data_IF_955622647848
#
_entry.id   IF_955622647848
#
_cell.length_a   1.000
_cell.length_b   1.000
_cell.length_c   1.000
_cell.angle_alpha   90.00
_cell.angle_beta   90.00
_cell.angle_gamma   90.00
#
_symmetry.space_group_name_H-M   'P 1'
#
loop_
_entity.id
_entity.type
_entity.pdbx_description
1 polymer ?
#
# COMPACT_ATOMS: atom_id res chain seq x y z
N UNK A 1 25.54 -1.39 11.82
CA UNK A 1 26.41 -2.29 10.35
C UNK A 1 25.35 -3.62 10.11
N UNK A 2 25.11 -3.67 8.54
CA UNK A 2 24.31 -4.64 8.24
C UNK A 2 25.24 -6.18 8.99
N UNK A 3 24.61 -6.93 9.02
CA UNK A 3 25.13 -8.43 9.25
C UNK A 3 26.28 -8.91 7.99
N UNK A 4 27.08 -9.55 8.67
CA UNK A 4 27.62 -10.53 7.16
C UNK A 4 26.91 -12.04 7.45
N UNK A 5 25.80 -12.01 6.75
CA UNK A 5 25.45 -13.22 6.79
C UNK A 5 26.26 -14.17 6.12
N UNK A 6 27.24 -14.57 6.18
CA UNK A 6 28.04 -15.62 5.56
C UNK A 6 28.63 -16.10 6.59
N UNK A 7 29.34 -15.04 7.97
CA UNK A 7 29.18 -16.06 8.99
C UNK A 7 28.34 -16.29 9.96
N UNK A 8 27.17 -16.18 9.34
CA UNK A 8 26.39 -16.74 10.41
C UNK A 8 25.37 -18.18 9.39
N UNK A 9 26.31 -18.65 9.00
CA UNK A 9 25.35 -19.93 8.53
C UNK A 9 26.53 -20.59 8.84
N UNK A 10 25.45 -22.39 9.29
CA UNK A 10 26.42 -23.02 9.73
C UNK A 10 27.37 -24.08 9.08
N UNK A 11 26.31 -24.26 7.81
CA UNK A 11 26.70 -24.66 6.56
C UNK A 11 26.83 -24.30 5.34
N UNK A 12 27.74 -24.37 4.09
CA UNK A 12 27.48 -24.07 2.91
C UNK A 12 25.62 -24.10 2.60
N UNK A 13 25.25 -23.16 1.57
CA UNK A 13 23.73 -23.32 0.95
C UNK A 13 23.44 -24.69 0.08
N UNK A 14 22.50 -25.36 0.17
CA UNK A 14 22.49 -26.18 -0.46
C UNK A 14 21.20 -26.12 -1.18
N UNK A 15 21.55 -26.83 -2.76
CA UNK A 15 20.38 -26.66 -3.62
C UNK A 15 19.04 -27.81 -4.06
N UNK A 16 18.34 -27.83 -4.20
CA UNK A 16 16.87 -28.89 -4.27
C UNK A 16 16.48 -28.74 -5.90
N UNK A 17 16.52 -29.33 -6.40
CA UNK A 17 15.70 -29.20 -7.78
C UNK A 17 14.56 -30.03 -7.61
N UNK A 18 13.61 -29.55 -8.44
CA UNK A 18 12.04 -30.07 -8.25
C UNK A 18 11.72 -30.63 -9.56
N UNK A 19 10.88 -31.42 -10.08
CA UNK A 19 10.61 -32.06 -11.05
C UNK A 19 10.13 -31.01 -12.48
N UNK A 20 9.97 -29.94 -11.94
CA UNK A 20 9.67 -28.73 -13.16
C UNK A 20 10.92 -27.96 -13.61
N UNK A 21 11.86 -28.55 -12.83
CA UNK A 21 13.16 -27.14 -13.05
C UNK A 21 13.72 -26.58 -12.30
N UNK A 22 12.50 -26.18 -11.55
CA UNK A 22 13.05 -25.17 -10.61
C UNK A 22 13.22 -25.79 -9.70
N UNK A 23 14.43 -24.36 -8.60
CA UNK A 23 15.47 -24.60 -7.67
C UNK A 23 14.60 -24.25 -6.47
N UNK A 24 14.82 -24.88 -5.26
CA UNK A 24 14.77 -24.18 -3.70
C UNK A 24 15.96 -24.08 -3.54
N UNK A 25 16.87 -22.60 -2.96
CA UNK A 25 18.05 -22.69 -1.50
C UNK A 25 17.18 -22.97 -0.79
N UNK A 26 18.07 -23.84 -0.03
CA UNK A 26 18.46 -23.93 1.48
C UNK A 26 19.46 -23.13 2.32
N UNK A 27 19.20 -22.50 2.89
CA UNK A 27 20.39 -21.73 4.08
C UNK A 27 19.84 -22.28 5.34
N UNK A 28 20.37 -22.11 6.45
CA UNK A 28 20.70 -23.08 7.91
C UNK A 28 21.37 -21.59 8.53
N UNK A 29 21.09 -21.17 9.62
CA UNK A 29 21.84 -20.21 9.96
C UNK A 29 22.14 -20.37 11.22
N UNK A 30 22.66 -19.79 12.08
CA UNK A 30 23.33 -20.27 13.15
C UNK A 30 21.53 -19.58 14.39
N UNK A 31 21.73 -20.38 15.41
CA UNK A 31 20.59 -19.64 16.23
C UNK A 31 21.08 -17.97 17.02
N UNK A 32 21.72 -18.00 16.73
CA UNK A 32 22.90 -16.36 16.94
C UNK A 32 21.99 -14.87 16.25
N UNK A 33 21.40 -15.72 14.53
CA UNK A 33 21.24 -14.84 13.59
C UNK A 33 20.11 -14.04 13.79
N UNK A 34 19.11 -14.54 14.75
CA UNK A 34 18.09 -13.57 14.76
C UNK A 34 18.52 -12.62 16.07
N UNK A 35 19.40 -12.54 16.83
CA UNK A 35 19.97 -11.21 17.94
C UNK A 35 20.51 -10.58 17.30
N UNK A 36 21.18 -11.02 16.11
CA UNK A 36 22.27 -10.46 15.17
C UNK A 36 21.35 -9.18 13.97
N UNK A 37 20.56 -10.15 13.65
CA UNK A 37 19.72 -9.47 12.89
C UNK A 37 18.74 -7.89 14.19
N UNK A 38 18.62 -8.11 14.82
CA UNK A 38 17.78 -6.89 16.24
C UNK A 38 18.63 -6.14 16.40
N UNK A 39 20.00 -6.97 16.44
CA UNK A 39 21.49 -5.59 17.04
C UNK A 39 21.85 -4.43 16.04
N UNK A 40 21.79 -5.45 14.66
CA UNK A 40 21.50 -4.53 13.27
C UNK A 40 20.57 -3.46 12.82
N UNK A 41 19.31 -3.49 14.04
CA UNK A 41 18.21 -2.87 13.75
C UNK A 41 17.83 -3.09 12.78
N UNK A 42 17.52 -4.65 12.23
CA UNK A 42 16.85 -5.35 10.75
C UNK A 42 15.71 -6.19 11.55
N UNK A 43 14.31 -6.01 11.44
CA UNK A 43 13.91 -6.95 11.75
C UNK A 43 13.89 -8.41 11.11
N UNK A 44 13.60 -9.30 11.74
CA UNK A 44 13.66 -10.98 11.46
C UNK A 44 12.62 -11.00 9.32
N UNK A 45 11.42 -10.53 9.49
CA UNK A 45 10.84 -10.45 8.18
C UNK A 45 11.51 -9.70 7.46
N UNK A 46 11.78 -8.17 7.62
CA UNK A 46 12.78 -8.06 6.58
C UNK A 46 13.84 -8.37 6.32
N UNK A 47 15.01 -8.92 7.40
CA UNK A 47 15.76 -9.70 6.60
C UNK A 47 15.65 -10.91 5.73
N UNK A 48 14.99 -11.32 5.94
CA UNK A 48 14.31 -12.56 5.23
C UNK A 48 13.55 -12.50 3.91
N UNK A 49 12.84 -11.83 3.64
CA UNK A 49 12.45 -10.94 2.46
C UNK A 49 14.19 -10.36 2.23
N UNK A 50 14.67 -9.45 2.46
CA UNK A 50 15.89 -9.21 1.43
C UNK A 50 17.06 -10.03 0.83
N UNK A 51 16.99 -10.93 1.90
CA UNK A 51 17.85 -12.85 0.89
C UNK A 51 16.80 -13.22 0.28
N UNK A 52 15.29 -13.11 0.12
CA UNK A 52 14.51 -14.23 -0.81
C UNK A 52 14.53 -13.08 -2.01
N UNK A 53 14.25 -12.17 -1.72
CA UNK A 53 14.72 -10.87 -2.98
C UNK A 53 15.82 -11.02 -4.15
N UNK A 54 17.15 -11.22 -2.70
CA UNK A 54 18.27 -10.86 -3.86
C UNK A 54 18.15 -12.60 -4.47
N UNK A 55 18.64 -13.73 -3.56
CA UNK A 55 18.48 -14.51 -4.39
C UNK A 55 17.68 -14.75 -5.86
N UNK A 56 16.30 -14.69 -5.35
CA UNK A 56 15.07 -15.01 -6.66
C UNK A 56 15.48 -13.56 -7.55
N UNK A 57 16.35 -12.73 -7.66
CA UNK A 57 16.19 -12.00 -8.37
C UNK A 57 17.23 -12.39 -9.70
N UNK A 58 18.87 -12.77 -8.60
CA UNK A 58 20.09 -12.88 -9.60
C UNK A 58 19.87 -14.90 -9.97
N UNK A 59 19.41 -15.01 -9.44
CA UNK A 59 20.03 -16.56 -9.73
C UNK A 59 18.42 -16.86 -10.58
N UNK A 60 18.90 -17.63 -11.86
CA UNK A 60 17.47 -17.83 -12.93
C UNK A 60 17.03 -19.48 -12.23
N UNK A 61 15.77 -19.53 -12.45
CA UNK A 61 14.73 -20.37 -11.93
C UNK A 61 14.53 -20.51 -10.53
N UNK A 62 15.18 -19.93 -9.82
CA UNK A 62 14.97 -20.19 -8.40
C UNK A 62 13.29 -19.74 -7.98
N UNK A 63 13.15 -20.83 -7.36
CA UNK A 63 11.32 -20.60 -7.02
C UNK A 63 11.15 -19.96 -5.54
N UNK A 64 12.30 -19.88 -4.88
CA UNK A 64 12.03 -19.43 -3.52
C UNK A 64 13.38 -19.97 -2.58
N UNK A 65 13.63 -19.49 -1.32
CA UNK A 65 14.31 -20.21 -0.51
C UNK A 65 13.78 -20.69 0.31
N UNK A 66 14.43 -22.22 1.31
CA UNK A 66 14.07 -22.48 2.84
C UNK A 66 15.02 -22.31 3.59
N UNK A 67 14.32 -21.63 4.88
CA UNK A 67 15.36 -20.66 5.66
C UNK A 67 15.04 -21.84 6.71
N UNK A 68 16.18 -22.26 7.39
CA UNK A 68 16.47 -22.76 8.91
C UNK A 68 17.58 -21.54 9.63
N UNK A 69 16.78 -21.31 11.60
CA UNK A 69 17.45 -20.52 12.19
C UNK A 69 17.63 -21.15 13.31
N UNK A 70 18.94 -21.65 13.70
CA UNK A 70 19.10 -22.78 14.79
C UNK A 70 18.06 -24.19 14.32
N UNK A 71 17.49 -24.66 15.05
CA UNK A 71 16.32 -25.81 15.33
C UNK A 71 15.03 -25.23 14.37
N UNK A 72 14.54 -24.30 14.48
CA UNK A 72 13.90 -23.45 13.73
C UNK A 72 13.10 -23.46 11.84
N UNK A 73 12.87 -24.13 11.44
CA UNK A 73 12.00 -23.82 10.14
C UNK A 73 11.35 -23.39 10.05
N UNK A 74 11.70 -21.94 9.09
CA UNK A 74 11.09 -21.17 8.80
C UNK A 74 9.40 -21.54 7.92
N UNK A 75 8.39 -21.50 8.83
CA UNK A 75 7.22 -21.67 7.98
C UNK A 75 6.10 -20.31 8.05
N UNK A 76 6.08 -19.17 8.74
CA UNK A 76 5.75 -18.04 8.19
C UNK A 76 6.38 -17.00 9.38
N UNK A 77 6.01 -15.80 9.18
CA UNK A 77 6.44 -14.53 9.92
C UNK A 77 5.01 -13.68 10.11
N UNK A 78 5.33 -13.05 11.39
CA UNK A 78 4.46 -12.14 11.81
C UNK A 78 5.17 -10.52 11.65
N UNK A 79 5.08 -9.80 10.42
CA UNK A 79 5.78 -9.03 9.96
C UNK A 79 5.59 -7.55 10.78
N UNK A 80 6.10 -6.81 11.39
CA UNK A 80 5.96 -5.32 11.84
C UNK A 80 6.03 -4.31 11.06
N UNK A 81 5.11 -3.32 11.57
CA UNK A 81 5.82 -2.13 10.18
C UNK A 81 4.75 -1.52 9.80
N UNK A 82 4.83 -0.41 8.76
CA UNK A 82 4.11 0.28 8.67
C UNK A 82 2.90 -0.11 7.13
N UNK A 83 2.68 -1.00 6.81
CA UNK A 83 2.31 -1.25 5.58
C UNK A 83 1.00 -1.65 5.57
N UNK A 84 0.32 -1.84 5.05
CA UNK A 84 -0.86 -2.86 4.81
C UNK A 84 -0.67 -4.35 5.01
N UNK A 85 -1.59 -5.17 6.53
CA UNK A 85 -1.60 -6.36 7.07
C UNK A 85 0.18 -6.19 7.58
N UNK A 86 0.52 -5.65 7.97
CA UNK A 86 0.99 -5.46 9.57
C UNK A 86 0.80 -6.19 10.64
N UNK A 87 1.04 -7.15 11.38
CA UNK A 87 0.62 -8.05 12.45
C UNK A 87 0.16 -8.94 11.80
N UNK A 88 -0.24 -9.05 10.66
CA UNK A 88 -0.78 -10.41 10.10
C UNK A 88 0.17 -11.69 9.61
N UNK A 89 -0.26 -12.57 9.87
CA UNK A 89 0.54 -13.85 9.99
C UNK A 89 0.79 -13.92 7.99
N UNK A 90 2.12 -13.98 7.52
CA UNK A 90 2.41 -14.77 6.70
C UNK A 90 2.88 -16.02 6.60
N UNK A 91 2.30 -17.10 5.78
CA UNK A 91 2.42 -18.47 5.83
C UNK A 91 3.05 -18.86 4.60
N UNK A 92 4.31 -19.61 4.87
CA UNK A 92 5.22 -20.02 3.57
C UNK A 92 4.69 -21.53 2.89
N UNK A 93 3.94 -21.68 1.93
CA UNK A 93 3.65 -23.23 1.21
C UNK A 93 4.64 -23.81 0.99
N UNK A 94 4.59 -24.85 1.82
CA UNK A 94 5.94 -26.02 1.97
C UNK A 94 7.33 -25.20 2.40
N UNK A 95 6.76 -24.23 3.56
CA UNK A 95 7.98 -23.87 4.21
C UNK A 95 8.78 -22.94 2.96
N UNK A 96 8.31 -22.91 1.62
CA UNK A 96 9.67 -21.92 1.06
C UNK A 96 8.98 -21.01 0.46
N UNK A 97 10.14 -19.70 1.35
CA UNK A 97 9.95 -18.12 0.93
C UNK A 97 9.75 -17.70 -0.16
N UNK A 98 9.15 -17.18 -0.53
CA UNK A 98 8.37 -16.85 -2.36
C UNK A 98 8.44 -14.67 -2.66
N UNK A 99 9.07 -15.22 -3.53
CA UNK A 99 9.24 -13.28 -3.63
C UNK A 99 7.68 -12.78 -3.73
N UNK A 100 6.64 -13.90 -4.14
CA UNK A 100 5.32 -13.04 -3.85
C UNK A 100 4.93 -12.59 -2.38
N UNK A 101 5.31 -13.04 -1.89
CA UNK A 101 5.11 -13.44 0.20
C UNK A 101 5.44 -12.51 0.50
N UNK A 102 6.48 -11.09 -0.21
CA UNK A 102 7.13 -10.29 0.41
C UNK A 102 6.61 -9.09 -0.41
N UNK A 103 5.96 -9.17 -1.28
CA UNK A 103 5.39 -8.01 -2.25
C UNK A 103 5.09 -6.75 -1.74
N UNK A 104 4.54 -7.31 -0.26
CA UNK A 104 3.95 -5.97 0.44
C UNK A 104 5.21 -4.90 1.42
N UNK A 105 6.20 -5.96 1.25
CA UNK A 105 7.40 -5.47 1.44
C UNK A 105 8.11 -3.87 0.44
N UNK A 106 7.61 -4.00 -0.55
CA UNK A 106 8.49 -3.23 -1.70
C UNK A 106 7.50 -2.19 -1.66
N UNK A 107 7.56 -1.03 -0.97
CA UNK A 107 6.96 0.07 -0.08
C UNK A 107 7.32 1.34 -1.76
N UNK A 108 6.77 2.21 -2.30
CA UNK A 108 6.84 3.32 -2.92
C UNK A 108 6.15 4.28 -2.18
N UNK A 109 6.73 5.34 -2.57
CA UNK A 109 5.86 6.66 -2.00
C UNK A 109 4.48 6.93 -2.68
N UNK A 110 2.83 6.87 -2.97
CA UNK A 110 2.13 7.24 -3.15
C UNK A 110 1.91 9.02 -2.93
N UNK A 111 1.45 10.25 -3.93
CA UNK A 111 0.72 11.34 -3.42
C UNK A 111 -0.56 11.42 -2.73
N UNK A 112 -0.97 12.10 -1.94
CA UNK A 112 -2.21 11.75 -1.02
C UNK A 112 -2.62 13.21 -0.82
N UNK A 113 -3.86 13.53 -0.97
CA UNK A 113 -3.98 14.76 -0.62
C UNK A 113 -4.97 15.22 0.77
N UNK A 114 -4.46 15.71 1.80
CA UNK A 114 -5.25 15.77 3.06
C UNK A 114 -5.54 17.20 3.02
N UNK A 115 -6.49 17.24 4.01
CA UNK A 115 -7.13 18.83 4.80
C UNK A 115 -6.26 19.17 5.74
N UNK A 116 -5.67 20.80 5.25
CA UNK A 116 -5.00 21.16 6.39
C UNK A 116 -5.54 22.77 6.97
N UNK A 117 -6.84 22.66 8.00
CA UNK A 117 -7.70 23.92 7.57
C UNK A 117 -8.65 24.01 6.52
N UNK A 118 -8.38 24.96 5.95
CA UNK A 118 -9.35 25.82 4.68
C UNK A 118 -8.71 25.10 3.11
N UNK A 119 -7.55 24.70 3.40
CA UNK A 119 -6.34 23.95 2.24
C UNK A 119 -6.23 21.97 2.09
N UNK A 120 -5.66 22.05 1.07
CA UNK A 120 -5.20 20.60 1.15
C UNK A 120 -3.96 20.78 1.30
N UNK A 121 -3.12 19.36 1.30
CA UNK A 121 -1.83 19.57 1.45
C UNK A 121 -1.19 17.64 0.84
N UNK A 122 0.05 18.03 0.05
CA UNK A 122 0.15 16.91 -0.50
C UNK A 122 1.01 16.32 0.07
N UNK A 123 0.46 14.76 0.88
CA UNK A 123 1.14 14.07 2.04
C UNK A 123 1.71 13.12 0.83
N UNK A 124 3.06 12.16 0.87
CA UNK A 124 3.72 11.17 1.05
C UNK A 124 3.37 9.97 1.73
N UNK A 125 2.74 8.98 1.35
CA UNK A 125 2.46 7.73 1.80
C UNK A 125 3.46 6.85 1.41
N UNK A 126 3.74 6.33 2.42
CA UNK A 126 4.51 4.58 1.55
C UNK A 126 3.56 3.70 1.41
N UNK A 127 3.45 3.30 0.30
CA UNK A 127 2.27 2.14 0.01
C UNK A 127 3.01 0.80 -0.58
N UNK A 128 2.84 -0.55 -0.65
CA UNK A 128 3.46 -1.84 -1.45
C UNK A 128 3.11 -1.07 -2.74
N UNK A 129 4.26 -0.98 -3.82
CA UNK A 129 4.67 -0.71 -4.96
C UNK A 129 3.54 -1.24 -5.83
N UNK A 130 3.10 -1.97 -5.71
CA UNK A 130 2.35 -3.30 -7.29
C UNK A 130 0.74 -2.10 -6.52
N UNK A 131 0.21 -1.43 -5.75
CA UNK A 131 -1.12 -0.76 -5.41
C UNK A 131 -0.83 0.79 -5.74
N UNK A 132 0.48 1.00 -5.96
CA UNK A 132 0.85 2.67 -6.54
C UNK A 132 0.20 3.13 -7.17
N UNK A 133 -0.43 2.33 -8.50
CA UNK A 133 -1.36 3.25 -9.45
C UNK A 133 -2.76 2.38 -9.32
N UNK A 134 -3.18 1.35 -8.74
CA UNK A 134 -4.33 0.91 -8.20
C UNK A 134 -5.00 2.32 -7.55
N UNK A 135 -6.02 2.94 -8.60
CA UNK A 135 -6.71 3.85 -8.31
C UNK A 135 -7.47 3.97 -7.06
N UNK A 136 -8.52 2.54 -7.49
CA UNK A 136 -9.30 2.41 -6.39
C UNK A 136 -8.76 2.11 -4.76
N UNK A 137 -7.54 1.40 -4.73
CA UNK A 137 -6.63 1.42 -3.45
C UNK A 137 -6.41 3.08 -3.33
N UNK A 138 -5.92 3.76 -3.84
CA UNK A 138 -5.37 5.35 -3.21
C UNK A 138 -6.85 5.95 -3.14
N UNK A 139 -7.92 5.70 -3.40
CA UNK A 139 -9.06 6.43 -2.64
C UNK A 139 -9.68 5.86 -1.73
N UNK A 140 -9.34 4.06 -1.47
CA UNK A 140 -9.22 3.87 -0.05
C UNK A 140 -8.37 3.99 1.10
N UNK A 141 -7.19 4.61 0.75
CA UNK A 141 -5.76 5.03 1.44
C UNK A 141 -6.78 6.70 1.71
N UNK A 142 -7.11 7.31 1.00
CA UNK A 142 -8.04 8.96 1.33
C UNK A 142 -9.24 8.28 2.18
N UNK A 143 -9.93 7.43 2.29
CA UNK A 143 -10.79 6.38 3.22
C UNK A 143 -10.35 6.56 4.58
N UNK A 144 -9.11 6.40 4.63
CA UNK A 144 -8.82 5.71 5.87
C UNK A 144 -7.67 6.47 6.48
N UNK A 145 -8.02 7.65 5.83
CA UNK A 145 -7.65 8.94 6.55
C UNK A 145 -5.71 9.37 6.31
N UNK A 146 -5.28 10.61 7.63
CA UNK A 146 -4.00 10.94 7.84
C UNK A 146 -4.15 9.53 8.75
N UNK A 147 -2.34 9.18 8.58
CA UNK A 147 -1.27 8.28 9.10
C UNK A 147 -0.65 8.39 9.80
N UNK A 148 0.23 7.88 11.23
CA UNK A 148 1.22 8.25 11.95
C UNK A 148 2.88 8.57 11.05
N UNK A 149 2.51 7.64 9.95
CA UNK A 149 4.25 7.76 8.95
C UNK A 149 3.62 8.30 8.01
N UNK A 150 3.02 9.12 7.66
CA UNK A 150 2.66 10.50 6.50
C UNK A 150 3.87 11.26 6.15
N UNK A 151 4.18 11.69 5.06
CA UNK A 151 5.54 12.37 5.35
C UNK A 151 4.67 14.03 6.19
N UNK A 152 3.69 14.31 6.36
CA UNK A 152 3.62 15.24 6.79
C UNK A 152 2.34 14.76 8.08
N UNK A 153 2.54 15.43 9.27
CA UNK A 153 1.75 15.29 10.68
C UNK A 153 0.46 16.29 11.24
N UNK A 154 -0.38 16.11 11.71
CA UNK A 154 -1.23 16.79 11.87
C UNK A 154 -2.58 17.04 10.85
N UNK A 155 -2.34 16.52 9.77
CA UNK A 155 -3.65 16.78 8.79
C UNK A 155 -4.50 16.17 9.25
N UNK A 156 -6.02 16.79 8.60
CA UNK A 156 -7.24 15.91 8.56
C UNK A 156 -8.37 14.98 7.68
N UNK A 157 -8.72 14.33 8.22
CA UNK A 157 -9.73 13.40 7.12
C UNK A 157 -10.58 14.35 6.55
N UNK A 158 -10.82 14.15 5.18
CA UNK A 158 -11.29 14.52 4.20
C UNK A 158 -12.84 14.03 4.18
N UNK A 159 -12.71 12.94 4.36
CA UNK A 159 -13.94 11.73 4.55
C UNK A 159 -15.04 12.18 5.58
N UNK A 160 -16.39 12.22 5.62
CA UNK A 160 -17.34 12.49 6.92
C UNK A 160 -16.65 10.82 7.51
N UNK A 161 -17.11 11.29 8.68
CA UNK A 161 -17.16 9.87 9.65
C UNK A 161 -18.09 8.51 9.11
N UNK A 162 -17.98 7.27 9.47
CA UNK A 162 -18.70 6.06 8.85
C UNK A 162 -18.27 5.95 7.62
N UNK A 163 -18.07 6.45 6.61
CA UNK A 163 -17.39 6.34 5.47
C UNK A 163 -16.43 5.27 5.32
N UNK A 164 -15.98 4.26 4.97
CA UNK A 164 -15.24 3.41 4.66
C UNK A 164 -15.45 2.26 3.08
N UNK A 165 -14.39 1.95 3.21
CA UNK A 165 -14.57 0.93 1.58
C UNK A 165 -15.44 0.40 0.92
N UNK A 166 -16.69 0.02 1.82
CA UNK A 166 -17.73 -0.41 1.53
C UNK A 166 -18.69 0.73 1.03
N UNK A 167 -18.25 1.67 1.30
CA UNK A 167 -19.15 3.07 0.10
C UNK A 167 -18.74 3.45 -0.97
N UNK A 168 -17.33 2.34 -1.86
CA UNK A 168 -16.63 2.19 -2.89
C UNK A 168 -16.90 1.25 -3.91
N UNK A 169 -18.02 1.54 -4.67
CA UNK A 169 -18.76 0.46 -5.90
C UNK A 169 -17.14 0.61 -6.84
N UNK A 170 -16.88 1.38 -7.37
CA UNK A 170 -15.92 1.04 -7.96
C UNK A 170 -14.97 2.60 -8.54
N UNK A 171 -13.91 2.01 -8.92
CA UNK A 171 -12.93 2.71 -10.12
C UNK A 171 -12.69 2.82 -10.75
N UNK A 172 -13.16 2.87 -12.09
CA UNK A 172 -12.37 2.71 -13.40
C UNK A 172 -11.82 3.66 -14.32
N UNK A 173 -11.40 3.71 -15.51
CA UNK A 173 -10.58 4.54 -16.37
C UNK A 173 -11.32 4.38 -17.78
N UNK A 174 -11.44 5.69 -17.85
CA UNK A 174 -12.11 5.56 -19.43
C UNK A 174 -11.37 6.99 -20.30
N UNK A 175 -10.30 6.49 -21.00
CA UNK A 175 -9.50 7.50 -21.88
C UNK A 175 -8.36 8.26 -20.62
N UNK A 176 -8.13 9.66 -20.35
CA UNK A 176 -7.50 10.15 -19.39
C UNK A 176 -8.29 10.37 -18.17
N UNK A 177 -10.06 9.82 -17.84
CA UNK A 177 -10.58 10.55 -16.95
C UNK A 177 -10.80 8.96 -16.10
N UNK A 178 -10.28 9.16 -14.72
CA UNK A 178 -10.87 8.04 -13.75
C UNK A 178 -12.81 8.59 -13.47
N UNK A 179 -13.30 7.67 -13.63
CA UNK A 179 -14.60 6.80 -12.86
C UNK A 179 -14.53 6.92 -11.35
N UNK A 180 -15.22 7.34 -10.62
CA UNK A 180 -15.20 7.33 -9.39
C UNK A 180 -16.59 7.08 -8.97
N UNK A 181 -17.21 5.66 -8.65
CA UNK A 181 -18.79 5.08 -8.07
C UNK A 181 -18.85 4.92 -7.02
N UNK A 182 -19.44 5.92 -5.75
CA UNK A 182 -19.67 5.53 -4.68
C UNK A 182 -21.36 4.99 -4.16
N UNK A 183 -21.56 4.26 -3.47
CA UNK A 183 -23.35 4.19 -2.97
C UNK A 183 -23.98 4.99 -2.46
N UNK A 184 -24.96 4.85 -2.51
CA UNK A 184 -26.40 5.90 -2.36
C UNK A 184 -26.16 6.26 -0.48
N UNK A 185 -25.46 5.00 0.57
CA UNK A 185 -24.99 5.64 1.73
C UNK A 185 -24.11 6.63 1.68
N UNK A 186 -22.87 6.92 0.82
CA UNK A 186 -22.02 7.65 0.61
C UNK A 186 -22.59 8.99 0.91
N UNK A 187 -23.57 9.33 -0.04
CA UNK A 187 -24.15 10.96 -0.49
C UNK A 187 -25.16 11.01 0.22
N UNK A 188 -25.86 10.12 1.33
CA UNK A 188 -26.33 10.16 2.61
C UNK A 188 -25.33 10.81 3.72
N UNK A 189 -24.81 10.23 4.00
CA UNK A 189 -23.40 10.43 5.35
C UNK A 189 -22.74 12.02 4.73
N UNK A 190 -23.01 12.63 3.40
CA UNK A 190 -22.10 13.73 2.75
C UNK A 190 -22.76 14.91 2.98
N UNK A 191 -24.60 14.25 3.21
CA UNK A 191 -25.39 15.89 2.85
C UNK A 191 -25.06 16.62 4.18
N UNK A 192 -24.33 16.50 4.89
CA UNK A 192 -24.21 17.65 6.12
C UNK A 192 -22.91 18.62 6.12
N UNK A 193 -22.04 18.20 5.16
CA UNK A 193 -20.84 18.63 4.84
C UNK A 193 -21.18 20.32 4.71
N UNK A 194 -20.29 21.01 5.34
CA UNK A 194 -20.06 22.24 5.15
C UNK A 194 -19.60 22.58 3.70
N UNK A 195 -19.75 23.89 2.92
CA UNK A 195 -19.28 24.08 1.53
C UNK A 195 -18.05 23.98 1.33
N UNK A 196 -16.86 24.25 2.74
CA UNK A 196 -15.19 24.27 2.71
C UNK A 196 -15.05 22.83 2.79
N UNK A 197 -15.99 21.77 3.76
CA UNK A 197 -15.27 20.63 3.79
C UNK A 197 -15.97 19.76 2.26
N UNK A 198 -17.24 20.24 1.50
CA UNK A 198 -17.44 19.39 0.11
C UNK A 198 -16.51 19.14 -0.88
N UNK A 199 -16.01 21.25 -0.88
CA UNK A 199 -15.06 21.43 -1.75
C UNK A 199 -13.49 20.68 -1.50
N UNK A 200 -13.27 20.49 -0.31
CA UNK A 200 -11.84 19.57 0.30
C UNK A 200 -12.15 18.09 -0.28
N UNK A 201 -13.07 17.97 0.41
CA UNK A 201 -13.52 16.20 -0.25
C UNK A 201 -13.38 16.05 -1.47
N UNK A 202 -14.16 16.83 -2.42
CA UNK A 202 -13.98 16.68 -4.09
C UNK A 202 -12.45 17.14 -4.64
N UNK A 203 -12.14 17.76 -3.89
CA UNK A 203 -10.48 18.16 -4.34
C UNK A 203 -9.29 17.48 -4.11
N UNK A 204 -9.80 16.84 -2.96
CA UNK A 204 -8.42 15.47 -2.66
C UNK A 204 -8.90 14.27 -3.50
N UNK A 205 -10.39 14.21 -3.73
CA UNK A 205 -9.83 12.73 -4.88
C UNK A 205 -9.48 13.18 -6.05
N UNK A 206 -9.89 14.48 -6.44
CA UNK A 206 -9.19 14.73 -7.95
C UNK A 206 -8.10 15.18 -8.00
N UNK A 207 -7.57 15.76 -6.84
CA UNK A 207 -5.95 15.97 -7.01
C UNK A 207 -5.15 14.92 -6.56
N UNK A 208 -5.39 13.93 -6.01
CA UNK A 208 -5.21 12.75 -5.81
C UNK A 208 -5.00 11.55 -6.99
N UNK A 209 -6.00 11.31 -7.45
CA UNK A 209 -5.95 10.50 -8.90
C UNK A 209 -5.39 11.20 -9.73
N UNK A 210 -5.33 12.54 -10.32
CA UNK A 210 -4.62 13.07 -11.39
C UNK A 210 -3.25 13.39 -11.05
N UNK A 211 -2.57 13.34 -9.52
CA UNK A 211 -1.72 12.79 -9.15
C UNK A 211 -0.63 11.56 -9.92
N UNK A 212 -1.54 10.58 -10.48
CA UNK A 212 -1.04 9.10 -11.14
C UNK A 212 -1.05 9.41 -12.52
N UNK A 213 -0.19 8.64 -12.89
CA UNK A 213 -0.10 8.78 -14.32
C UNK A 213 -1.17 8.05 -15.14
N UNK A 214 -1.48 9.26 -16.20
CA UNK A 214 -2.39 9.08 -17.12
C UNK A 214 -3.79 9.48 -16.53
N UNK A 215 -4.09 9.70 -15.84
CA UNK A 215 -5.06 10.82 -15.11
C UNK A 215 -5.23 12.16 -15.09
N UNK A 216 -6.20 12.84 -16.19
CA UNK A 216 -6.21 14.05 -16.29
C UNK A 216 -7.37 14.99 -15.49
N UNK A 217 -8.41 14.04 -15.26
CA UNK A 217 -9.67 14.33 -14.83
C UNK A 217 -10.27 13.12 -14.10
N UNK A 218 -11.20 13.51 -13.35
CA UNK A 218 -12.36 12.60 -12.70
C UNK A 218 -13.60 13.26 -12.68
N UNK A 219 -14.53 11.87 -12.76
CA UNK A 219 -16.44 12.13 -12.90
C UNK A 219 -16.38 11.18 -11.77
N UNK A 220 -17.69 12.10 -10.76
CA UNK A 220 -17.85 11.36 -9.38
C UNK A 220 -19.22 10.85 -9.79
N UNK A 221 -19.38 9.60 -9.54
CA UNK A 221 -20.77 8.70 -9.68
C UNK A 221 -21.90 8.33 -7.99
N UNK A 222 -22.49 8.73 -8.19
CA UNK A 222 -23.39 7.82 -6.24
C UNK A 222 -24.47 6.50 -7.69
N UNK A 223 -24.16 5.68 -7.56
CA UNK A 223 -25.47 4.91 -7.49
C UNK A 223 -25.20 4.74 -9.38
N UNK A 224 -24.08 4.55 -9.90
CA UNK A 224 -24.05 5.14 -11.24
C UNK A 224 -24.76 6.41 -12.37
N UNK A 225 -25.46 7.68 -11.42
CA UNK A 225 -25.75 8.34 -11.54
C UNK A 225 -24.38 9.94 -11.29
N UNK A 226 -24.94 10.78 -12.29
CA UNK A 226 -24.21 11.85 -11.66
C UNK A 226 -25.29 12.72 -10.37
N UNK A 227 -25.29 12.52 -9.13
CA UNK A 227 -26.35 13.59 -8.55
C UNK A 227 -25.88 15.00 -8.46
N UNK A 228 -26.57 16.47 -8.26
CA UNK A 228 -26.11 17.55 -8.46
C UNK A 228 -25.00 17.98 -7.71
N UNK A 229 -25.23 17.32 -6.19
CA UNK A 229 -23.98 17.72 -5.32
C UNK A 229 -24.06 16.86 -4.03
N UNK A 230 -23.19 16.88 -3.38
CA UNK A 230 -23.09 16.13 -1.92
C UNK A 230 -23.51 16.67 -1.24
N UNK A 231 -23.35 18.44 -1.16
CA UNK A 231 -23.87 19.27 0.24
C UNK A 231 -24.51 20.30 -0.22
N UNK A 232 -24.36 20.60 -1.44
CA UNK A 232 -25.10 21.80 -2.39
C UNK A 232 -23.79 23.18 -2.76
N UNK A 233 -23.12 22.87 -2.18
CA UNK A 233 -21.83 23.59 -3.14
C UNK A 233 -21.16 23.57 -3.96
N UNK A 234 -21.21 22.15 -4.64
CA UNK A 234 -20.08 21.80 -5.66
C UNK A 234 -21.46 21.02 -7.09
N UNK A 235 -21.63 21.82 -8.08
CA UNK A 235 -23.10 21.19 -9.30
C UNK A 235 -21.51 20.17 -9.45
N UNK A 236 -21.73 18.82 -9.03
CA UNK A 236 -21.41 17.32 -9.90
C UNK A 236 -21.00 16.93 -11.34
N UNK A 237 -22.23 17.22 -11.50
CA UNK A 237 -22.46 16.78 -13.02
C UNK A 237 -21.18 17.09 -13.87
N UNK A 238 -20.46 16.51 -14.85
CA UNK A 238 -19.32 16.95 -15.41
C UNK A 238 -17.65 16.31 -15.49
N UNK A 239 -16.73 17.31 -15.35
CA UNK A 239 -15.64 16.55 -15.16
C UNK A 239 -14.69 17.39 -14.39
N UNK A 240 -14.05 17.04 -13.37
CA UNK A 240 -13.47 17.73 -12.63
C UNK A 240 -11.58 17.72 -12.62
N UNK A 241 -11.22 18.82 -12.92
CA UNK A 241 -9.53 19.07 -13.12
C UNK A 241 -8.91 19.20 -12.07
N UNK A 242 -7.52 19.06 -11.71
CA UNK A 242 -6.69 19.10 -10.19
C UNK A 242 -6.72 20.58 -10.60
N UNK A 243 -6.64 21.21 -9.10
CA UNK A 243 -6.90 22.20 -8.55
C UNK A 243 -5.71 22.74 -7.90
N UNK A 244 -4.60 23.03 -8.34
CA UNK A 244 -3.38 23.42 -7.73
C UNK A 244 -3.56 24.78 -6.38
N UNK A 245 -5.15 25.29 -6.58
CA UNK A 245 -4.90 26.63 -5.93
C UNK A 245 -5.11 26.53 -4.40
N UNK A 246 -5.93 25.10 -4.81
CA UNK A 246 -6.40 24.39 -2.84
C UNK A 246 -5.14 23.73 -2.28
N UNK A 247 -4.02 23.89 -3.03
CA UNK A 247 -3.11 23.20 -2.50
C UNK A 247 -1.92 24.22 -1.73
N UNK A 248 -1.80 24.03 -0.16
CA UNK A 248 -0.52 24.40 0.30
C UNK A 248 0.48 23.75 0.72
#
# INVERSE_FOLDING_TARGET
MMPDLVTLLTQPPTVEEGDDGRYVIDLQFMEIANQTFVNAGVPRSVMLAAITYTLTTFIPQLEGVRIRIGNEQIEGIVPGGIYEGAGEQILFAGSVLRRSDFSVFLLTDCTLYFASGESLVPVRRPIPHGSAFNRKYLVEQLMLGPQAFDSVIGTEPVFPQGISREHLIAVDKEGDTAQVNFSGSFLELSRDLSPQKEKLLIYSLVNTLCDTRLIKRVRLYVDGVQPESLAGEVWLPGEFLKNPEMVR
#
